data_IF_816171415369
#
_entry.id   IF_816171415369
#
_cell.length_a   1.000
_cell.length_b   1.000
_cell.length_c   1.000
_cell.angle_alpha   90.00
_cell.angle_beta   90.00
_cell.angle_gamma   90.00
#
_symmetry.space_group_name_H-M   'P 1'
#
loop_
_entity.id
_entity.type
_entity.pdbx_description
1 polymer ?
#
# COMPACT_ATOMS: atom_id res chain seq x y z
N UNK A 1 -41.95 60.35 -3.61
CA UNK A 1 -40.29 59.22 -3.90
C UNK A 1 -39.90 58.93 -2.59
N UNK A 2 -40.84 57.81 -1.95
CA UNK A 2 -40.66 56.45 -2.31
C UNK A 2 -39.05 55.90 -1.66
N UNK A 3 -39.75 55.74 -0.13
CA UNK A 3 -39.39 55.32 1.15
C UNK A 3 -38.69 54.25 1.00
N UNK A 4 -39.16 53.16 -0.27
CA UNK A 4 -38.93 51.98 -0.55
C UNK A 4 -37.37 51.60 -1.25
N UNK A 5 -36.88 52.69 -1.61
CA UNK A 5 -35.69 53.23 -2.42
C UNK A 5 -34.15 53.08 -1.54
N UNK A 6 -34.81 53.02 -0.21
CA UNK A 6 -33.64 53.53 0.50
C UNK A 6 -33.11 52.15 1.20
N UNK A 7 -33.92 51.40 1.36
CA UNK A 7 -34.20 50.10 1.79
C UNK A 7 -33.38 49.02 1.17
N UNK A 8 -33.75 49.26 -0.33
CA UNK A 8 -32.96 48.44 -1.56
C UNK A 8 -31.47 48.93 -1.51
N UNK A 9 -31.45 50.51 -1.07
CA UNK A 9 -29.76 50.77 -1.28
C UNK A 9 -28.49 50.29 -0.09
N UNK A 10 -30.32 49.68 1.50
CA UNK A 10 -29.15 49.26 2.27
C UNK A 10 -29.16 47.97 2.08
N UNK A 11 -29.76 47.33 1.34
CA UNK A 11 -29.61 45.62 1.03
C UNK A 11 -28.20 45.63 0.27
N UNK A 12 -27.94 46.82 -1.21
CA UNK A 12 -27.30 46.47 -1.61
C UNK A 12 -25.65 46.84 -0.98
N UNK A 13 -25.59 47.27 -0.05
CA UNK A 13 -24.24 48.02 0.73
C UNK A 13 -24.60 47.36 2.31
N UNK A 14 -25.13 46.24 2.24
CA UNK A 14 -25.05 45.43 3.65
C UNK A 14 -23.94 44.62 3.83
N UNK A 15 -22.94 45.24 4.44
CA UNK A 15 -21.51 44.97 5.15
C UNK A 15 -22.18 43.97 5.46
N UNK A 16 -22.11 42.23 5.30
CA UNK A 16 -22.50 41.46 6.27
C UNK A 16 -20.98 41.49 7.65
N UNK A 17 -21.71 41.39 8.71
CA UNK A 17 -20.15 41.52 9.91
C UNK A 17 -19.73 40.56 9.22
N UNK A 18 -18.38 40.68 8.91
CA UNK A 18 -17.30 39.54 9.11
C UNK A 18 -17.53 38.85 10.80
N UNK A 19 -17.46 37.45 10.76
CA UNK A 19 -17.54 36.90 11.92
C UNK A 19 -15.61 36.94 12.12
N UNK A 20 -15.71 37.68 12.87
CA UNK A 20 -14.25 37.82 13.52
C UNK A 20 -13.97 36.40 14.54
N UNK A 21 -14.52 35.05 13.26
CA UNK A 21 -13.48 33.70 13.89
C UNK A 21 -11.88 33.72 14.16
N UNK A 22 -11.47 34.31 14.84
CA UNK A 22 -9.90 34.50 14.70
C UNK A 22 -9.20 33.35 15.06
N UNK A 23 -9.75 32.20 14.02
CA UNK A 23 -8.77 30.99 13.90
C UNK A 23 -7.45 31.40 13.20
N UNK A 24 -6.54 31.05 14.15
CA UNK A 24 -5.36 30.99 13.46
C UNK A 24 -5.53 31.05 12.40
N UNK A 25 -5.19 31.44 10.87
CA UNK A 25 -5.05 30.90 9.55
C UNK A 25 -3.61 31.37 9.09
N UNK A 26 -2.79 30.22 9.92
CA UNK A 26 -1.42 30.12 9.31
C UNK A 26 -1.34 29.00 8.51
N UNK A 27 -0.65 28.76 7.35
CA UNK A 27 -0.60 28.22 5.84
C UNK A 27 -0.24 27.15 6.70
N UNK A 28 -1.18 25.87 7.00
CA UNK A 28 -0.28 24.68 6.98
C UNK A 28 0.67 23.95 6.50
N UNK A 29 1.56 23.92 6.17
CA UNK A 29 2.71 23.85 5.23
C UNK A 29 2.92 22.39 6.01
N UNK A 30 2.40 21.25 5.00
CA UNK A 30 3.14 19.89 5.18
C UNK A 30 4.26 20.16 5.34
N UNK A 31 5.28 19.34 6.72
CA UNK A 31 6.57 19.44 6.19
C UNK A 31 6.74 17.99 6.06
N UNK A 32 7.16 17.53 4.64
CA UNK A 32 7.44 16.32 4.21
C UNK A 32 8.59 16.18 4.71
N UNK A 33 9.49 16.18 5.51
CA UNK A 33 10.81 15.41 5.86
C UNK A 33 11.23 14.26 5.04
N UNK A 34 12.09 14.02 3.80
CA UNK A 34 12.09 13.55 3.21
C UNK A 34 13.34 12.32 4.03
N UNK A 35 12.74 11.01 3.94
CA UNK A 35 14.16 10.45 4.44
C UNK A 35 14.96 10.16 4.22
N UNK A 36 16.07 9.84 4.33
CA UNK A 36 17.63 10.04 3.62
C UNK A 36 17.44 7.89 3.40
N UNK A 37 17.26 8.05 1.90
CA UNK A 37 17.72 6.78 1.50
C UNK A 37 19.16 6.67 0.87
N UNK A 38 19.13 5.08 0.85
CA UNK A 38 20.37 4.76 0.07
C UNK A 38 20.08 4.78 -1.57
N UNK A 39 21.29 5.28 -2.13
CA UNK A 39 21.18 5.58 -3.33
C UNK A 39 22.03 4.30 -3.98
N UNK A 40 21.65 3.39 -5.03
CA UNK A 40 21.69 2.36 -5.42
C UNK A 40 21.82 2.28 -6.67
N UNK A 41 23.09 1.90 -7.69
CA UNK A 41 22.51 1.59 -8.83
C UNK A 41 21.69 0.64 -9.17
N UNK A 42 21.29 1.41 -10.55
CA UNK A 42 20.21 0.85 -11.14
C UNK A 42 19.91 -0.44 -11.31
N UNK A 43 20.93 -1.35 -12.03
CA UNK A 43 20.64 -2.48 -12.43
C UNK A 43 20.63 -3.54 -10.72
N UNK A 44 21.69 -2.79 -9.77
CA UNK A 44 21.48 -3.53 -8.41
C UNK A 44 19.95 -3.26 -7.52
N UNK A 45 19.59 -2.43 -7.76
CA UNK A 45 18.29 -1.85 -7.45
C UNK A 45 16.95 -2.87 -7.88
N UNK A 46 17.11 -2.77 -9.31
CA UNK A 46 16.06 -3.45 -10.12
C UNK A 46 16.13 -5.09 -9.77
N UNK A 47 17.43 -5.82 -9.85
CA UNK A 47 17.60 -6.71 -9.16
C UNK A 47 17.23 -7.44 -7.97
N UNK A 48 17.24 -6.28 -7.28
CA UNK A 48 17.14 -6.75 -5.71
C UNK A 48 15.16 -6.50 -5.32
N UNK A 49 14.66 -5.49 -6.12
CA UNK A 49 13.33 -5.15 -6.18
C UNK A 49 12.62 -6.53 -6.90
N UNK A 50 13.10 -6.96 -8.15
CA UNK A 50 12.41 -7.84 -8.67
C UNK A 50 12.62 -9.56 -7.44
N UNK A 51 13.54 -9.71 -7.25
CA UNK A 51 13.94 -10.88 -6.23
C UNK A 51 12.81 -10.69 -4.95
N UNK A 52 12.71 -9.56 -4.53
CA UNK A 52 11.16 -8.99 -3.78
C UNK A 52 10.41 -9.29 -4.25
N UNK A 53 9.77 -9.07 -5.20
CA UNK A 53 8.55 -9.07 -5.80
C UNK A 53 8.21 -10.42 -6.14
N UNK A 54 8.78 -11.24 -6.66
CA UNK A 54 8.82 -12.79 -7.18
C UNK A 54 8.66 -13.59 -6.23
N UNK A 55 9.38 -13.23 -4.87
CA UNK A 55 9.57 -13.87 -3.99
C UNK A 55 7.95 -13.83 -2.87
N UNK A 56 7.59 -12.43 -2.99
CA UNK A 56 6.76 -12.38 -2.06
C UNK A 56 5.32 -12.36 -2.88
N UNK A 57 5.07 -12.00 -4.24
CA UNK A 57 4.02 -12.11 -4.59
C UNK A 57 3.88 -12.98 -5.85
N UNK A 58 5.10 -13.14 -6.43
CA UNK A 58 4.67 -14.49 -7.85
C UNK A 58 5.60 -15.39 -7.44
N UNK A 59 5.14 -16.17 -6.32
CA UNK A 59 6.06 -17.46 -5.86
C UNK A 59 6.15 -19.08 -7.20
N UNK A 60 5.08 -18.79 -7.66
CA UNK A 60 4.61 -19.72 -8.79
C UNK A 60 5.39 -19.42 -9.88
N UNK A 61 5.93 -18.13 -10.17
CA UNK A 61 6.72 -17.54 -11.61
C UNK A 61 7.39 -18.32 -12.17
N UNK A 62 8.61 -18.65 -11.34
CA UNK A 62 9.86 -19.39 -11.94
C UNK A 62 9.17 -20.89 -12.63
N UNK A 63 8.04 -21.36 -12.18
CA UNK A 63 7.59 -22.85 -12.97
C UNK A 63 6.67 -22.66 -13.65
N UNK A 64 5.99 -21.56 -13.47
CA UNK A 64 5.44 -20.86 -14.76
C UNK A 64 6.06 -20.52 -16.11
N UNK A 65 7.31 -19.52 -15.87
CA UNK A 65 8.41 -19.62 -16.91
C UNK A 65 8.85 -20.90 -17.74
N UNK A 66 9.31 -21.79 -16.35
CA UNK A 66 10.06 -22.87 -17.09
C UNK A 66 8.57 -24.03 -17.59
N UNK A 67 7.73 -23.94 -17.52
CA UNK A 67 6.74 -24.67 -18.07
C UNK A 67 6.16 -24.13 -19.85
N UNK A 68 6.47 -22.63 -19.73
CA UNK A 68 6.70 -21.86 -20.91
C UNK A 68 7.98 -22.36 -21.78
N UNK A 69 9.12 -22.17 -21.42
CA UNK A 69 10.38 -22.56 -21.92
C UNK A 69 10.07 -23.93 -22.39
N UNK A 70 9.44 -24.47 -21.86
CA UNK A 70 9.73 -26.34 -21.92
C UNK A 70 8.51 -26.37 -23.50
N UNK A 71 7.53 -26.07 -23.13
CA UNK A 71 7.14 -25.93 -24.49
C UNK A 71 7.81 -25.17 -25.50
N UNK A 72 8.20 -24.25 -25.58
CA UNK A 72 9.23 -23.75 -26.44
C UNK A 72 10.24 -24.42 -26.88
N UNK A 73 10.56 -25.54 -26.12
CA UNK A 73 11.68 -26.67 -26.24
C UNK A 73 11.06 -27.31 -27.07
N UNK A 74 9.93 -27.75 -26.75
CA UNK A 74 9.46 -29.08 -27.83
C UNK A 74 9.27 -28.45 -29.46
N UNK A 75 8.97 -26.71 -28.93
CA UNK A 75 8.41 -26.63 -30.40
C UNK A 75 9.49 -26.55 -31.37
N UNK A 76 10.80 -26.44 -30.75
CA UNK A 76 12.09 -25.91 -31.17
C UNK A 76 12.72 -27.27 -31.27
N UNK A 77 12.09 -28.45 -30.96
CA UNK A 77 13.03 -30.05 -30.92
C UNK A 77 14.17 -29.94 -30.03
N UNK A 78 14.45 -28.71 -28.89
CA UNK A 78 15.39 -28.59 -28.22
C UNK A 78 15.48 -29.68 -26.93
N UNK A 79 15.68 -30.83 -27.32
CA UNK A 79 15.89 -32.26 -26.63
C UNK A 79 17.07 -31.92 -25.11
N UNK A 80 17.95 -31.43 -24.97
CA UNK A 80 18.71 -30.64 -24.12
C UNK A 80 18.30 -29.81 -23.25
N UNK A 81 17.27 -28.70 -23.59
CA UNK A 81 16.62 -28.02 -22.33
C UNK A 81 15.28 -28.85 -22.32
N UNK A 82 14.48 -29.63 -22.72
CA UNK A 82 13.60 -30.21 -22.45
C UNK A 82 13.78 -31.42 -21.12
N UNK A 83 15.16 -31.74 -21.40
CA UNK A 83 15.73 -32.69 -20.05
C UNK A 83 15.69 -31.54 -18.72
N UNK A 84 16.53 -30.34 -18.98
CA UNK A 84 16.77 -29.88 -18.23
C UNK A 84 15.52 -29.53 -17.21
N UNK A 85 14.79 -28.69 -18.22
CA UNK A 85 13.80 -28.16 -17.65
C UNK A 85 12.66 -29.46 -16.54
N UNK A 86 12.75 -30.94 -17.49
CA UNK A 86 12.21 -31.44 -16.64
C UNK A 86 12.94 -31.98 -15.06
N UNK A 87 14.69 -32.28 -15.13
CA UNK A 87 15.04 -31.90 -13.80
C UNK A 87 14.67 -31.08 -12.79
N UNK A 88 14.92 -29.84 -13.26
CA UNK A 88 14.79 -28.79 -12.59
C UNK A 88 13.26 -28.44 -11.83
N UNK A 89 11.97 -28.80 -12.31
CA UNK A 89 10.58 -28.46 -11.86
C UNK A 89 9.74 -29.42 -12.19
N UNK A 90 10.23 -30.75 -12.79
CA UNK A 90 9.28 -32.20 -12.36
C UNK A 90 9.51 -33.25 -11.16
N UNK A 91 10.97 -33.03 -10.63
CA UNK A 91 11.12 -33.75 -9.47
C UNK A 91 10.12 -34.07 -8.27
N UNK A 92 9.95 -32.18 -8.27
CA UNK A 92 9.74 -31.77 -6.80
C UNK A 92 7.72 -32.84 -6.24
N UNK A 93 7.23 -33.81 -7.21
CA UNK A 93 6.22 -34.34 -6.91
C UNK A 93 6.64 -35.65 -6.58
N UNK A 94 7.71 -35.78 -5.21
CA UNK A 94 7.59 -37.04 -4.06
C UNK A 94 6.63 -36.14 -3.13
N UNK A 95 5.04 -36.45 -3.53
CA UNK A 95 4.85 -36.14 -2.59
C UNK A 95 4.99 -36.85 -1.55
N UNK A 96 5.19 -35.77 -0.32
CA UNK A 96 4.91 -36.39 0.94
C UNK A 96 3.63 -37.33 1.03
N UNK A 97 3.77 -38.34 0.82
CA UNK A 97 3.12 -39.51 1.25
C UNK A 97 2.39 -39.50 2.56
N UNK A 98 1.37 -39.12 2.23
CA UNK A 98 0.50 -38.98 3.63
C UNK A 98 0.65 -40.66 4.27
N UNK A 99 1.95 -40.60 5.14
CA UNK A 99 2.00 -41.30 6.44
C UNK A 99 1.27 -41.16 7.32
N UNK A 100 -0.33 -41.35 7.02
CA UNK A 100 -1.05 -41.42 7.96
C UNK A 100 -1.07 -43.19 8.30
N UNK A 101 -1.05 -43.37 9.39
CA UNK A 101 -0.72 -44.65 10.28
C UNK A 101 -2.11 -45.46 10.12
N UNK A 102 -2.08 -46.57 9.70
CA UNK A 102 -3.26 -47.16 9.10
C UNK A 102 -3.36 -48.06 10.74
N UNK A 103 -4.70 -47.28 11.33
CA UNK A 103 -5.24 -47.93 12.76
C UNK A 103 -6.35 -48.60 12.00
N UNK A 104 -6.90 -49.90 12.21
CA UNK A 104 -7.56 -50.78 11.87
C UNK A 104 -8.26 -50.78 13.64
N UNK A 105 -8.57 -50.27 13.69
CA UNK A 105 -9.79 -50.33 14.89
C UNK A 105 -11.08 -50.38 15.45
N UNK A 106 -12.53 -50.76 14.64
CA UNK A 106 -13.98 -50.64 15.18
C UNK A 106 -14.74 -49.64 15.31
N UNK A 107 -15.83 -49.58 14.45
CA UNK A 107 -17.55 -48.61 14.55
C UNK A 107 -17.61 -48.47 15.90
N UNK A 108 -18.60 -47.54 16.32
CA UNK A 108 -19.47 -47.09 15.36
C UNK A 108 -20.12 -45.49 16.35
N UNK A 109 -20.48 -45.08 14.90
CA UNK A 109 -20.98 -43.67 15.37
C UNK A 109 -21.80 -42.44 13.80
N UNK A 110 -22.79 -43.28 13.27
CA UNK A 110 -23.25 -41.52 12.49
C UNK A 110 -23.03 -40.69 11.72
N UNK A 111 -23.16 -40.41 10.58
CA UNK A 111 -23.74 -39.64 9.36
C UNK A 111 -23.44 -40.29 8.15
N UNK A 112 -24.66 -40.36 7.38
CA UNK A 112 -24.83 -40.94 6.15
C UNK A 112 -24.76 -39.87 5.48
N UNK A 113 -23.81 -40.18 3.92
CA UNK A 113 -23.48 -38.87 2.98
C UNK A 113 -24.90 -38.41 2.34
N UNK A 114 -25.82 -37.60 2.74
CA UNK A 114 -27.07 -37.00 1.87
C UNK A 114 -26.24 -36.29 0.76
N UNK A 115 -26.26 -37.40 -0.27
CA UNK A 115 -26.45 -36.64 -1.65
C UNK A 115 -27.57 -36.25 -1.94
N UNK A 116 -28.23 -35.24 -2.77
CA UNK A 116 -29.26 -34.71 -3.32
C UNK A 116 -28.61 -34.33 -4.72
N UNK A 117 -28.49 -35.65 -5.75
CA UNK A 117 -28.83 -35.62 -6.90
C UNK A 117 -30.35 -35.04 -7.40
N UNK A 118 -30.32 -34.05 -8.20
CA UNK A 118 -31.80 -32.94 -8.31
C UNK A 118 -31.45 -31.55 -7.84
N UNK A 119 -31.40 -30.63 -8.26
CA UNK A 119 -31.74 -29.49 -7.64
C UNK A 119 -32.88 -28.74 -8.74
N UNK A 120 -34.29 -28.64 -8.00
CA UNK A 120 -35.21 -27.92 -8.79
C UNK A 120 -35.11 -26.63 -9.03
N UNK A 121 -34.91 -25.51 -9.83
CA UNK A 121 -34.88 -24.42 -10.05
C UNK A 121 -35.99 -23.40 -9.96
N UNK A 122 -37.36 -23.84 -9.30
CA UNK A 122 -38.11 -22.59 -8.65
C UNK A 122 -38.52 -22.91 -7.72
N UNK A 123 -38.29 -23.55 -6.65
CA UNK A 123 -38.25 -23.47 -5.09
C UNK A 123 -37.87 -22.58 -4.22
N UNK A 124 -38.78 -21.55 -3.84
CA UNK A 124 -38.07 -20.61 -3.12
C UNK A 124 -37.79 -20.69 -1.81
N UNK A 125 -36.29 -20.71 -0.92
CA UNK A 125 -35.60 -21.33 0.26
C UNK A 125 -36.57 -20.80 1.48
N UNK A 126 -36.60 -21.80 2.39
CA UNK A 126 -36.95 -21.15 4.05
C UNK A 126 -35.98 -20.24 4.39
N UNK A 127 -36.90 -19.09 4.50
CA UNK A 127 -36.55 -17.55 5.53
C UNK A 127 -36.17 -18.22 6.52
N UNK A 128 -35.02 -18.14 6.89
CA UNK A 128 -34.42 -18.03 8.55
C UNK A 128 -34.65 -16.81 9.50
N UNK A 129 -34.91 -16.86 10.42
CA UNK A 129 -35.11 -15.19 11.46
C UNK A 129 -33.92 -14.60 11.91
N UNK A 130 -33.30 -13.75 11.72
CA UNK A 130 -32.58 -13.12 12.31
C UNK A 130 -32.11 -13.01 13.75
N UNK A 131 -31.49 -13.68 14.60
CA UNK A 131 -30.96 -13.52 15.85
C UNK A 131 -29.38 -13.88 16.00
N UNK A 132 -28.87 -13.35 17.10
CA UNK A 132 -27.78 -13.01 17.57
C UNK A 132 -26.60 -12.15 17.10
N UNK A 133 -26.86 -10.59 17.22
CA UNK A 133 -25.75 -10.26 17.27
C UNK A 133 -24.55 -10.32 18.21
N UNK A 134 -23.38 -11.66 18.06
CA UNK A 134 -22.44 -11.15 18.63
C UNK A 134 -21.77 -10.84 17.90
N UNK A 135 -20.63 -9.80 17.98
CA UNK A 135 -19.66 -8.79 17.33
C UNK A 135 -18.75 -9.83 16.94
N UNK A 136 -18.42 -10.27 15.72
CA UNK A 136 -17.21 -10.57 15.56
C UNK A 136 -16.19 -9.68 15.58
N UNK A 137 -15.00 -9.30 15.65
CA UNK A 137 -13.89 -8.73 15.73
C UNK A 137 -13.71 -8.20 14.32
N UNK A 138 -14.15 -7.08 13.69
CA UNK A 138 -13.59 -6.56 12.77
C UNK A 138 -11.83 -6.20 12.74
N UNK A 139 -10.90 -6.85 11.83
CA UNK A 139 -9.56 -6.57 12.46
C UNK A 139 -9.18 -5.43 11.98
N UNK A 140 -10.45 -4.21 11.92
CA UNK A 140 -10.02 -2.62 12.01
C UNK A 140 -10.42 -1.82 12.69
N UNK A 141 -10.92 -2.56 14.24
CA UNK A 141 -11.10 -1.46 15.21
C UNK A 141 -10.26 -1.00 15.80
N UNK A 142 -9.62 0.37 15.45
CA UNK A 142 -8.83 1.22 16.21
C UNK A 142 -9.61 1.39 17.75
N UNK A 143 -8.58 0.61 18.38
CA UNK A 143 -8.95 1.10 20.34
C UNK A 143 -8.40 2.63 20.15
N UNK A 144 -8.73 3.76 19.99
CA UNK A 144 -8.10 4.63 20.36
C UNK A 144 -7.15 4.93 22.03
N UNK A 145 -6.24 4.12 21.78
CA UNK A 145 -5.79 4.49 23.50
C UNK A 145 -4.25 3.69 23.85
N UNK A 146 -3.83 2.72 23.15
CA UNK A 146 -3.19 1.82 23.85
C UNK A 146 -1.62 1.88 22.56
N UNK A 147 -0.93 3.31 22.41
CA UNK A 147 0.39 3.19 21.79
C UNK A 147 1.43 3.74 23.37
N UNK A 148 0.89 2.47 24.00
CA UNK A 148 2.81 2.61 25.03
C UNK A 148 3.52 1.62 24.37
N UNK A 149 4.40 2.43 23.93
CA UNK A 149 5.63 1.33 23.00
C UNK A 149 6.26 0.66 23.87
N UNK A 150 5.75 -0.45 24.20
CA UNK A 150 7.18 -1.63 24.63
C UNK A 150 8.20 -1.60 23.98
N UNK A 151 9.20 -0.76 24.13
CA UNK A 151 10.59 -0.98 23.70
C UNK A 151 11.27 -2.07 24.33
N UNK A 152 11.16 -3.32 23.71
CA UNK A 152 11.91 -4.49 23.89
C UNK A 152 13.05 -4.48 22.79
N UNK A 153 13.94 -4.32 23.58
CA UNK A 153 15.62 -4.12 23.25
C UNK A 153 16.37 -5.62 22.81
N UNK A 154 15.39 -5.92 21.57
CA UNK A 154 16.01 -7.16 21.15
C UNK A 154 16.99 -6.29 20.15
N UNK A 155 18.42 -6.99 20.18
CA UNK A 155 19.51 -6.61 19.57
C UNK A 155 18.74 -7.38 17.77
N UNK A 156 18.10 -6.57 17.42
CA UNK A 156 18.22 -6.81 15.78
C UNK A 156 19.20 -6.99 14.95
N UNK A 157 19.63 -8.00 14.72
CA UNK A 157 20.30 -8.07 13.32
C UNK A 157 20.16 -7.34 12.36
N UNK A 158 20.44 -6.59 11.37
CA UNK A 158 20.06 -5.82 10.25
C UNK A 158 19.35 -7.12 9.05
N UNK A 159 18.41 -7.58 9.16
CA UNK A 159 17.81 -8.07 8.18
C UNK A 159 18.18 -7.38 6.70
N UNK A 160 18.91 -8.69 5.95
CA UNK A 160 19.75 -8.42 4.63
C UNK A 160 18.88 -7.29 3.98
N UNK A 161 19.15 -6.90 2.82
CA UNK A 161 18.32 -5.95 1.75
C UNK A 161 17.38 -6.90 1.58
N UNK A 162 17.80 -8.14 0.90
CA UNK A 162 16.69 -9.45 0.11
C UNK A 162 15.72 -9.45 1.18
N UNK A 163 15.77 -9.99 2.49
CA UNK A 163 14.70 -10.34 3.65
C UNK A 163 13.72 -9.38 3.66
N UNK A 164 13.56 -8.10 3.05
CA UNK A 164 12.79 -6.82 3.00
C UNK A 164 11.49 -7.06 2.73
N UNK A 165 10.20 -6.43 3.37
CA UNK A 165 8.98 -6.37 2.19
C UNK A 165 9.72 -5.19 1.19
N UNK A 166 9.04 -5.49 -0.03
CA UNK A 166 8.61 -4.48 -0.99
C UNK A 166 8.84 -2.88 -0.29
N UNK A 167 7.77 -2.59 0.47
CA UNK A 167 7.69 -0.97 1.50
C UNK A 167 8.90 -1.00 2.18
N UNK A 168 9.31 -2.02 2.81
CA UNK A 168 9.97 -1.59 3.92
C UNK A 168 11.93 -1.35 2.98
N UNK A 169 12.07 -2.53 1.75
CA UNK A 169 12.85 -1.72 0.73
C UNK A 169 13.29 -0.29 0.00
N UNK A 170 11.59 -0.37 -0.31
CA UNK A 170 11.42 1.04 -0.97
C UNK A 170 11.64 2.20 -0.26
N UNK A 171 11.22 2.36 1.32
CA UNK A 171 11.60 3.34 2.05
C UNK A 171 12.99 3.22 2.55
N UNK A 172 13.91 2.46 2.50
CA UNK A 172 15.48 2.23 2.69
C UNK A 172 16.49 2.65 1.46
N UNK A 173 15.80 2.23 0.64
CA UNK A 173 16.81 2.48 -0.96
C UNK A 173 16.30 2.86 -1.76
N UNK A 174 16.41 4.21 -2.76
CA UNK A 174 16.26 4.53 -4.29
C UNK A 174 17.19 4.45 -5.40
N UNK A 175 16.31 4.32 -5.90
CA UNK A 175 17.49 4.25 -7.64
C UNK A 175 18.40 5.14 -7.76
N UNK A 176 19.67 5.70 -8.44
CA UNK A 176 20.74 6.06 -8.62
C UNK A 176 19.93 7.42 -9.83
N UNK A 177 18.98 6.77 -10.72
CA UNK A 177 18.36 7.60 -11.73
C UNK A 177 17.00 8.82 -10.42
N UNK A 178 16.51 7.70 -9.46
CA UNK A 178 15.99 8.82 -8.70
C UNK A 178 16.49 9.68 -7.69
N UNK A 179 17.93 9.90 -7.76
CA UNK A 179 18.42 10.46 -7.09
C UNK A 179 19.40 11.43 -7.90
N UNK A 180 19.32 10.99 -9.17
CA UNK A 180 19.82 11.99 -9.93
C UNK A 180 18.81 13.17 -10.86
N UNK A 181 17.99 12.69 -10.72
CA UNK A 181 16.26 13.66 -11.02
C UNK A 181 16.22 14.74 -9.98
N UNK A 182 16.42 14.26 -8.44
CA UNK A 182 16.53 15.07 -7.37
C UNK A 182 16.99 15.79 -7.14
N UNK A 183 18.96 15.33 -7.44
CA UNK A 183 19.78 16.78 -7.57
C UNK A 183 18.84 17.85 -8.80
N UNK A 184 18.92 17.08 -9.67
CA UNK A 184 18.58 18.47 -10.76
C UNK A 184 17.46 19.17 -10.51
N UNK A 185 16.38 18.54 -9.67
CA UNK A 185 15.27 19.53 -9.40
C UNK A 185 15.71 20.51 -8.39
N UNK A 186 16.64 20.05 -7.19
CA UNK A 186 16.93 20.97 -6.12
C UNK A 186 17.69 22.14 -6.66
N UNK A 187 18.32 22.05 -8.31
CA UNK A 187 19.49 22.94 -8.69
C UNK A 187 18.65 23.84 -9.17
N UNK A 188 17.45 23.56 -9.96
CA UNK A 188 16.95 24.18 -10.84
C UNK A 188 15.39 24.97 -9.72
N UNK A 189 15.37 24.29 -8.75
CA UNK A 189 14.29 24.99 -7.51
C UNK A 189 15.30 25.85 -7.13
N UNK A 190 16.74 26.18 -6.79
CA UNK A 190 17.45 27.22 -6.30
C UNK A 190 17.62 28.02 -7.36
N UNK A 191 17.92 28.21 -8.30
CA UNK A 191 17.86 28.82 -9.30
C UNK A 191 16.91 29.86 -9.39
N UNK A 192 15.10 29.02 -9.44
CA UNK A 192 14.16 29.82 -9.80
C UNK A 192 14.16 30.77 -8.27
N UNK A 193 14.53 30.05 -7.40
CA UNK A 193 14.17 30.83 -6.18
C UNK A 193 14.82 32.44 -5.74
N UNK A 194 16.08 32.09 -6.41
CA UNK A 194 17.22 33.30 -6.62
C UNK A 194 16.51 34.65 -7.70
N UNK A 195 15.65 33.91 -8.78
CA UNK A 195 15.08 34.56 -9.74
C UNK A 195 14.11 35.69 -9.21
N UNK A 196 13.24 34.27 -8.23
CA UNK A 196 11.77 35.38 -7.73
C UNK A 196 12.25 35.19 -6.15
N UNK A 197 13.23 35.62 -5.66
CA UNK A 197 13.39 35.80 -4.60
C UNK A 197 12.84 37.00 -4.28
N UNK A 198 12.23 38.02 -4.91
CA UNK A 198 10.93 39.31 -4.67
C UNK A 198 10.29 38.62 -4.53
N UNK A 199 9.29 37.40 -4.82
CA UNK A 199 8.16 37.28 -4.34
C UNK A 199 8.36 36.74 -3.06
N UNK A 200 9.13 35.52 -2.54
CA UNK A 200 8.99 35.54 -1.43
C UNK A 200 9.29 36.32 -0.12
N UNK A 201 9.90 37.16 -0.54
CA UNK A 201 10.18 38.08 0.41
C UNK A 201 8.91 39.48 0.71
N UNK A 202 8.18 39.58 -0.38
CA UNK A 202 7.20 40.40 -0.57
C UNK A 202 5.90 39.31 0.83
N UNK A 203 5.92 38.14 0.22
CA UNK A 203 5.32 36.80 0.88
C UNK A 203 5.15 37.30 2.24
N UNK A 204 6.20 36.66 2.52
CA UNK A 204 6.80 37.34 4.02
C UNK A 204 6.34 37.87 5.06
N UNK A 205 6.98 39.30 3.85
CA UNK A 205 6.09 40.33 4.50
C UNK A 205 4.73 40.71 4.97
N UNK A 206 3.97 40.39 3.71
CA UNK A 206 2.82 40.25 3.85
C UNK A 206 2.16 39.52 5.32
N UNK A 207 2.66 38.43 4.94
CA UNK A 207 1.90 36.97 6.02
C UNK A 207 2.28 37.87 7.62
N UNK A 208 3.63 38.37 7.91
CA UNK A 208 4.27 38.81 8.92
C UNK A 208 3.03 39.93 9.42
N UNK A 209 2.85 41.13 8.44
CA UNK A 209 2.18 42.03 8.89
C UNK A 209 0.72 41.34 9.45
N UNK A 210 0.37 40.17 8.72
CA UNK A 210 -0.91 40.17 9.05
C UNK A 210 -1.39 39.26 10.43
N UNK A 211 -0.66 38.70 10.40
CA UNK A 211 -0.10 37.84 11.63
C UNK A 211 0.34 38.82 13.50
N UNK A 212 1.04 40.14 12.76
CA UNK A 212 1.19 41.20 14.18
C UNK A 212 -0.03 42.20 13.73
N UNK A 213 -1.11 42.08 13.05
CA UNK A 213 -2.28 42.74 13.43
C UNK A 213 -3.80 41.87 14.06
N UNK A 214 -2.99 41.17 14.34
CA UNK A 214 -3.48 39.77 14.62
C UNK A 214 -3.13 39.07 16.25
N UNK A 215 -2.36 40.01 16.63
CA UNK A 215 -1.62 40.05 18.10
C UNK A 215 -1.97 41.27 18.87
#
# INVERSE_FOLDING_TARGET
MSSFDDEDRRAKYALAPKSTSHGKLSPKRLRTNREVRTVLPEEQYLDKLEKIIVRDYFPDLPKLKAQAEYMDAVKRNDIAKMRELQLRYHTGRRTVRRTSPLTSGTTPGHRAPTSPISFDPDTPGPSRPSDDVHGTPLPYANCEGDNEAVKTSVQKKKPNPEELSVDAFMNKFTSEDNASFEELTAVEMAKERSKKGWIYEAEQKHNAEKVCIMT
#
